data_IF_251507999785
#
_entry.id   IF_251507999785
#
_cell.length_a   1.000
_cell.length_b   1.000
_cell.length_c   1.000
_cell.angle_alpha   90.00
_cell.angle_beta   90.00
_cell.angle_gamma   90.00
#
_symmetry.space_group_name_H-M   'P 1'
#
loop_
_entity.id
_entity.type
_entity.pdbx_description
1 polymer ?
#
# COMPACT_ATOMS: atom_id res chain seq x y z
N UNK A 1 -17.19 4.11 1.63
CA UNK A 1 -17.04 2.65 1.80
C UNK A 1 -16.14 2.01 0.58
N UNK A 2 -15.19 1.32 1.09
CA UNK A 2 -14.19 0.61 0.78
C UNK A 2 -14.52 -0.54 0.08
N UNK A 3 -13.80 -0.66 -1.20
CA UNK A 3 -13.84 -2.32 -2.34
C UNK A 3 -12.83 -2.35 -2.60
N UNK A 4 -12.61 -4.10 -2.58
CA UNK A 4 -11.58 -4.43 -3.50
C UNK A 4 -11.76 -4.74 -4.85
N UNK A 5 -10.43 -4.19 -5.37
CA UNK A 5 -10.37 -4.15 -6.87
C UNK A 5 -8.96 -5.11 -7.03
N UNK A 6 -8.55 -5.25 -8.58
CA UNK A 6 -7.76 -6.01 -9.17
C UNK A 6 -6.97 -4.95 -10.04
N UNK A 7 -5.32 -5.06 -9.57
CA UNK A 7 -4.63 -4.21 -10.66
C UNK A 7 -3.33 -5.12 -11.17
N UNK A 8 -3.20 -4.60 -12.10
CA UNK A 8 -1.87 -5.80 -13.11
C UNK A 8 -0.41 -5.01 -12.94
N UNK A 9 0.54 -5.36 -12.14
CA UNK A 9 1.36 -4.62 -12.18
C UNK A 9 2.48 -4.76 -13.73
N UNK A 10 3.76 -4.17 -13.90
CA UNK A 10 4.07 -4.21 -15.60
C UNK A 10 5.05 -5.39 -15.60
N UNK A 11 5.09 -6.48 -14.46
CA UNK A 11 5.67 -7.65 -15.10
C UNK A 11 4.34 -8.97 -15.08
N UNK A 12 3.48 -8.34 -15.21
CA UNK A 12 2.25 -9.25 -15.64
C UNK A 12 1.77 -10.12 -14.01
N UNK A 13 2.44 -9.75 -12.84
CA UNK A 13 1.50 -9.51 -11.50
C UNK A 13 0.26 -9.18 -11.38
N UNK A 14 -0.80 -9.85 -11.15
CA UNK A 14 -2.23 -9.51 -10.80
C UNK A 14 -2.15 -9.53 -9.13
N UNK A 15 -2.31 -8.25 -8.56
CA UNK A 15 -2.92 -8.21 -7.16
C UNK A 15 -4.15 -7.34 -6.77
N UNK A 16 -4.80 -7.91 -5.46
CA UNK A 16 -5.67 -6.95 -5.06
C UNK A 16 -5.11 -5.98 -4.40
N UNK A 17 -6.10 -4.76 -4.45
CA UNK A 17 -5.76 -3.63 -3.27
C UNK A 17 -6.86 -2.86 -3.18
N UNK A 18 -7.13 -2.72 -1.61
CA UNK A 18 -8.81 -2.02 -0.62
C UNK A 18 -8.64 -0.60 -1.18
N UNK A 19 -9.57 -0.18 -2.39
CA UNK A 19 -10.10 0.86 -2.29
C UNK A 19 -10.94 1.70 -1.49
N UNK A 20 -10.78 2.82 -1.55
CA UNK A 20 -11.51 4.10 -0.36
C UNK A 20 -11.82 5.22 -1.25
N UNK A 21 -12.77 5.50 -1.69
CA UNK A 21 -12.85 6.72 -2.72
C UNK A 21 -12.72 8.10 -1.54
N UNK A 22 -12.61 9.12 -2.25
CA UNK A 22 -12.80 10.05 -1.42
C UNK A 22 -14.07 10.77 -1.09
N UNK A 23 -14.60 11.43 -0.30
CA UNK A 23 -15.51 11.83 0.52
C UNK A 23 -15.32 13.37 0.60
N UNK A 24 -16.42 14.06 0.42
CA UNK A 24 -16.62 15.63 0.37
C UNK A 24 -15.01 16.10 -1.08
N UNK A 25 -14.51 17.39 -1.14
CA UNK A 25 -13.67 18.32 -2.20
C UNK A 25 -12.52 17.33 -2.27
N UNK A 26 -12.42 16.54 -3.41
CA UNK A 26 -11.33 15.98 -3.93
C UNK A 26 -9.71 16.61 -3.55
N UNK A 27 -8.75 15.98 -2.93
CA UNK A 27 -8.09 16.58 -2.85
C UNK A 27 -6.43 16.08 -3.52
N UNK A 28 -6.70 14.59 -3.76
CA UNK A 28 -5.30 13.94 -4.43
C UNK A 28 -5.76 12.35 -4.41
N UNK A 29 -5.01 11.54 -4.53
CA UNK A 29 -4.79 9.89 -4.60
C UNK A 29 -3.51 10.22 -3.48
N UNK A 30 -4.14 8.46 -2.86
CA UNK A 30 -2.97 8.06 -1.80
C UNK A 30 -2.64 7.05 -2.05
N UNK A 31 -1.50 6.55 -2.26
CA UNK A 31 -1.32 4.94 -1.96
C UNK A 31 -0.95 4.95 -0.49
N UNK A 32 -1.48 3.62 0.39
CA UNK A 32 -1.45 3.67 1.93
C UNK A 32 -0.32 1.71 1.75
N UNK A 33 0.77 1.76 2.73
CA UNK A 33 1.57 0.80 2.53
C UNK A 33 1.40 0.20 3.85
N UNK A 34 1.04 -1.58 3.64
CA UNK A 34 0.75 -1.87 4.42
C UNK A 34 2.02 -2.09 5.75
N UNK A 35 1.16 -2.09 6.89
CA UNK A 35 3.04 -2.93 7.75
C UNK A 35 2.86 -4.11 7.60
N UNK A 36 3.72 -5.33 8.41
CA UNK A 36 3.96 -6.91 8.00
C UNK A 36 2.57 -7.75 8.07
N UNK A 37 2.20 -6.88 8.66
CA UNK A 37 0.17 -7.73 8.96
C UNK A 37 -0.06 -7.87 7.72
N UNK A 38 -0.06 -7.60 6.18
CA UNK A 38 -1.19 -7.66 5.36
C UNK A 38 -1.85 -6.13 5.59
N UNK A 39 -3.06 -5.95 4.49
CA UNK A 39 -3.92 -5.01 4.36
C UNK A 39 -5.16 -5.53 5.29
N UNK A 40 -4.39 -5.65 6.73
CA UNK A 40 -5.26 -5.90 7.68
C UNK A 40 -6.96 -4.75 7.91
N UNK A 41 -7.92 -5.03 8.74
CA UNK A 41 -9.15 -4.25 9.40
C UNK A 41 -8.39 -2.73 9.41
N UNK A 42 -7.34 -2.63 10.26
CA UNK A 42 -6.78 -1.59 10.72
C UNK A 42 -6.25 -0.95 9.96
N UNK A 43 -5.54 -1.10 9.03
CA UNK A 43 -5.28 -0.76 7.59
C UNK A 43 -6.24 -0.37 6.76
N UNK A 44 -7.70 -0.94 6.67
CA UNK A 44 -8.70 -0.49 5.69
C UNK A 44 -9.15 0.64 6.68
N UNK A 45 -9.29 0.83 7.97
CA UNK A 45 -9.77 1.44 8.49
C UNK A 45 -9.09 2.88 8.50
N UNK A 46 -7.57 2.79 8.37
CA UNK A 46 -6.81 4.11 7.93
C UNK A 46 -7.86 4.61 6.75
N UNK A 47 -7.59 3.66 5.64
CA UNK A 47 -8.25 4.30 4.48
C UNK A 47 -9.32 4.83 4.43
N UNK A 48 -10.19 4.56 4.91
CA UNK A 48 -11.68 4.84 5.30
C UNK A 48 -11.22 6.73 6.00
N UNK A 49 -9.92 6.61 6.91
CA UNK A 49 -9.86 7.69 7.43
C UNK A 49 -9.25 8.71 6.65
N UNK A 50 -8.03 8.65 5.68
CA UNK A 50 -8.14 9.68 4.64
C UNK A 50 -9.07 9.68 3.66
N UNK A 51 -9.81 8.66 3.24
CA UNK A 51 -10.93 8.85 2.72
C UNK A 51 -11.84 10.24 3.00
N UNK A 52 -12.05 10.34 4.10
CA UNK A 52 -12.69 11.43 4.95
C UNK A 52 -12.51 12.68 4.87
N UNK A 53 -10.72 12.87 4.34
CA UNK A 53 -10.25 13.90 4.15
C UNK A 53 -10.17 14.14 2.88
N UNK A 54 -10.84 13.56 1.83
CA UNK A 54 -10.83 14.02 0.74
C UNK A 54 -9.59 13.35 -0.29
N UNK A 55 -9.30 12.26 0.19
CA UNK A 55 -8.20 11.14 -0.51
C UNK A 55 -8.62 10.17 -1.57
N UNK A 56 -8.48 9.69 -2.78
CA UNK A 56 -8.88 8.12 -3.01
C UNK A 56 -8.12 7.69 -2.53
N UNK A 57 -8.19 6.63 -1.61
CA UNK A 57 -6.90 5.60 -1.28
C UNK A 57 -7.23 4.21 -1.90
N UNK A 58 -5.50 4.05 -2.45
CA UNK A 58 -5.86 2.52 -2.53
C UNK A 58 -4.66 1.86 -1.44
N UNK A 59 -4.82 1.03 -1.18
CA UNK A 59 -4.18 0.04 -0.36
C UNK A 59 -3.55 -1.52 -0.73
N UNK A 60 -2.22 -1.80 -1.50
CA UNK A 60 -2.32 -2.88 -2.39
C UNK A 60 -1.89 -3.89 -1.32
N UNK A 61 -1.78 -5.07 -2.01
CA UNK A 61 -1.78 -6.06 -1.10
C UNK A 61 -0.29 -6.67 -1.53
N UNK A 62 0.36 -6.04 -0.85
CA UNK A 62 2.14 -6.21 -1.61
C UNK A 62 2.20 -8.04 -1.19
N UNK A 63 1.95 -8.86 -0.36
CA UNK A 63 1.95 -10.27 0.05
C UNK A 63 1.51 -11.17 -1.27
N UNK A 64 0.36 -10.57 -1.87
CA UNK A 64 0.04 -11.14 -2.82
C UNK A 64 0.38 -11.97 -4.08
N UNK A 65 1.97 -11.33 -3.57
CA UNK A 65 2.75 -12.18 -5.00
C UNK A 65 3.68 -13.53 -4.49
N UNK A 66 3.45 -13.86 -3.16
CA UNK A 66 3.63 -15.31 -1.40
C UNK A 66 2.21 -15.57 -2.00
N UNK A 67 1.31 -15.17 -1.56
CA UNK A 67 -0.03 -16.02 -0.83
C UNK A 67 -1.48 -14.54 -0.90
N UNK A 68 -2.18 -15.04 -2.24
CA UNK A 68 -3.49 -14.19 -1.89
C UNK A 68 -4.22 -14.18 -0.81
N UNK A 69 -4.62 -12.74 -0.86
CA UNK A 69 -4.81 -11.83 0.84
C UNK A 69 -4.70 -12.56 2.41
N UNK A 70 -2.91 -12.71 1.81
CA UNK A 70 -2.63 -12.92 3.34
C UNK A 70 -2.70 -11.51 4.15
N UNK A 71 -3.18 -11.80 5.45
CA UNK A 71 -2.94 -11.23 6.77
C UNK A 71 -3.39 -12.00 7.60
N UNK A 72 -2.22 -11.57 8.74
CA UNK A 72 -1.88 -12.07 9.70
C UNK A 72 -2.10 -11.14 10.92
N UNK A 73 -2.32 -12.51 12.53
CA UNK A 73 -1.94 -11.56 13.88
C UNK A 73 -0.69 -10.98 14.40
N UNK A 74 -1.16 -10.07 15.47
CA UNK A 74 0.21 -9.34 15.78
C UNK A 74 1.00 -10.45 16.89
N UNK A 75 0.87 -11.91 16.84
CA UNK A 75 1.47 -11.98 18.31
C UNK A 75 1.37 -13.98 17.08
N UNK A 76 2.69 -14.43 18.07
CA UNK A 76 2.80 -15.58 18.11
C UNK A 76 3.16 -16.49 16.96
N UNK A 77 2.95 -17.53 16.36
CA UNK A 77 2.98 -18.02 15.04
C UNK A 77 2.77 -17.18 14.16
N UNK A 78 2.25 -16.51 13.93
CA UNK A 78 1.25 -15.44 12.86
C UNK A 78 2.21 -13.96 12.61
N UNK A 79 2.66 -13.91 13.76
CA UNK A 79 3.44 -12.54 13.79
C UNK A 79 5.37 -13.19 12.90
N UNK A 80 5.44 -14.50 13.21
CA UNK A 80 7.13 -15.17 12.83
C UNK A 80 6.56 -15.19 10.80
N UNK A 81 4.95 -15.43 10.71
CA UNK A 81 5.01 -16.42 9.35
C UNK A 81 4.68 -14.53 9.08
N UNK A 82 4.37 -13.47 9.66
CA UNK A 82 4.39 -11.98 8.82
C UNK A 82 5.80 -11.44 8.62
N UNK A 83 7.02 -11.74 9.51
CA UNK A 83 8.47 -11.61 9.72
C UNK A 83 8.60 -12.17 8.12
N UNK A 84 8.55 -13.39 7.73
CA UNK A 84 8.85 -14.46 6.88
C UNK A 84 8.58 -13.84 5.94
N UNK A 85 7.16 -13.25 5.53
CA UNK A 85 6.28 -12.51 4.09
C UNK A 85 7.67 -11.64 3.79
N UNK A 86 7.45 -10.61 5.11
CA UNK A 86 7.97 -9.06 4.62
C UNK A 86 9.58 -9.45 4.09
N UNK A 87 10.25 -10.08 4.68
CA UNK A 87 11.45 -10.94 4.44
C UNK A 87 11.36 -11.14 2.93
N UNK A 88 10.65 -11.94 2.69
CA UNK A 88 10.52 -13.08 1.59
C UNK A 88 10.15 -11.89 0.05
N UNK A 89 9.13 -11.00 0.95
CA UNK A 89 8.50 -10.13 -0.35
C UNK A 89 9.68 -9.25 -0.75
N UNK A 90 10.68 -8.91 0.18
CA UNK A 90 11.86 -7.47 0.18
C UNK A 90 10.85 -6.39 -0.25
N UNK A 91 12.02 -5.28 -0.75
CA UNK A 91 11.33 -4.10 -1.60
C UNK A 91 11.43 -3.50 -2.62
N UNK A 92 11.98 -5.05 -3.88
CA UNK A 92 12.18 -4.45 -5.15
C UNK A 92 10.77 -4.38 -6.05
N UNK A 93 10.67 -5.54 -5.97
CA UNK A 93 9.06 -6.26 -6.56
C UNK A 93 7.94 -5.25 -5.94
N UNK A 94 8.01 -4.91 -4.77
CA UNK A 94 6.63 -3.89 -4.43
C UNK A 94 6.69 -2.73 -4.92
N UNK A 95 7.80 -2.27 -5.40
CA UNK A 95 7.78 -0.86 -6.49
C UNK A 95 7.07 -0.95 -8.00
N UNK A 96 6.51 -2.28 -8.15
CA UNK A 96 6.08 -2.40 -9.18
C UNK A 96 4.45 -2.51 -9.01
N UNK A 97 4.27 -3.19 -7.99
CA UNK A 97 2.57 -3.14 -7.63
C UNK A 97 2.37 -1.53 -7.33
N UNK A 98 3.46 -1.05 -6.12
CA UNK A 98 3.02 0.71 -6.17
C UNK A 98 2.94 1.31 -7.18
N UNK A 99 3.49 0.96 -8.28
CA UNK A 99 3.97 2.07 -9.17
C UNK A 99 2.18 1.53 -10.08
N UNK A 100 2.05 0.58 -10.30
CA UNK A 100 0.75 0.59 -10.99
C UNK A 100 -0.52 1.60 -9.91
N UNK A 101 -0.50 1.29 -8.61
CA UNK A 101 -1.85 2.08 -8.07
C UNK A 101 -1.51 3.56 -8.61
N UNK A 102 0.05 3.81 -8.42
CA UNK A 102 0.13 5.33 -8.50
C UNK A 102 -0.50 6.20 -9.68
N UNK A 103 -0.30 5.17 -10.75
CA UNK A 103 -0.67 5.31 -12.38
C UNK A 103 -2.20 5.16 -12.51
N UNK A 104 -2.73 4.47 -11.59
CA UNK A 104 -4.51 4.41 -11.53
C UNK A 104 -5.05 5.75 -10.92
N UNK A 105 -3.85 6.36 -10.03
CA UNK A 105 -4.71 7.21 -9.11
C UNK A 105 -4.11 8.47 -9.73
N UNK A 106 -3.26 8.52 -10.63
CA UNK A 106 -2.55 9.95 -11.63
C UNK A 106 -3.58 10.39 -12.19
N UNK A 107 -4.33 9.83 -12.99
CA UNK A 107 -5.40 10.03 -13.88
C UNK A 107 -6.55 10.96 -13.35
N UNK A 108 -6.33 11.28 -12.41
CA UNK A 108 -6.93 12.10 -11.58
C UNK A 108 -6.59 12.92 -10.50
N UNK A 109 -5.41 13.28 -10.40
CA UNK A 109 -4.55 14.14 -9.95
C UNK A 109 -3.44 13.90 -9.55
N UNK A 110 -2.98 14.70 -8.38
CA UNK A 110 -1.40 14.12 -7.96
C UNK A 110 -1.58 12.91 -6.57
N UNK A 111 -0.55 12.48 -6.62
CA UNK A 111 -1.01 10.86 -5.94
C UNK A 111 0.54 11.74 -4.47
N UNK A 112 0.02 10.98 -3.56
CA UNK A 112 1.07 10.84 -2.51
C UNK A 112 1.08 9.58 -2.15
N UNK A 113 2.02 8.96 -1.15
CA UNK A 113 2.16 7.87 -0.69
C UNK A 113 2.61 7.60 0.85
N UNK A 114 2.44 7.17 1.56
CA UNK A 114 2.32 6.75 3.23
C UNK A 114 2.08 5.23 3.21
N UNK A 115 2.80 4.90 4.00
CA UNK A 115 3.22 3.53 4.71
C UNK A 115 3.94 3.58 6.35
N UNK A 116 3.61 2.44 7.30
CA UNK A 116 4.32 2.50 8.16
C UNK A 116 4.82 1.04 8.81
N UNK A 117 6.12 1.19 8.92
CA UNK A 117 7.04 0.18 9.58
C UNK A 117 7.26 -0.46 8.32
N UNK A 118 7.21 -1.90 7.60
CA UNK A 118 7.77 -2.26 6.84
C UNK A 118 6.68 -1.31 5.47
N UNK A 119 5.69 -0.75 5.55
CA UNK A 119 5.02 0.13 4.92
C UNK A 119 5.80 1.38 4.46
N UNK A 120 6.29 1.66 5.87
CA UNK A 120 7.01 2.96 5.51
C UNK A 120 8.87 2.60 4.97
N UNK A 121 9.49 1.63 5.21
CA UNK A 121 10.58 1.36 4.52
C UNK A 121 10.06 1.16 2.77
N UNK A 122 8.93 0.52 2.24
CA UNK A 122 8.32 0.73 1.20
C UNK A 122 8.52 2.53 0.58
N UNK A 123 7.82 3.14 1.51
CA UNK A 123 7.87 4.59 0.78
C UNK A 123 8.81 5.28 0.37
N UNK A 124 9.95 4.88 1.78
CA UNK A 124 11.04 5.54 1.58
C UNK A 124 11.93 5.06 -0.25
N UNK A 125 11.75 3.83 -0.11
CA UNK A 125 12.02 3.31 -1.56
C UNK A 125 11.31 3.92 -2.66
N UNK A 126 9.97 3.53 -2.70
CA UNK A 126 9.07 4.52 -3.52
C UNK A 126 9.81 5.97 -3.69
N UNK A 127 9.39 6.82 -3.20
CA UNK A 127 9.83 8.53 -3.29
C UNK A 127 11.32 8.14 -4.15
N UNK A 128 12.22 7.22 -3.86
CA UNK A 128 13.30 7.04 -5.21
C UNK A 128 13.28 6.50 -5.87
N UNK A 129 12.28 5.62 -6.51
CA UNK A 129 12.11 4.77 -7.09
C UNK A 129 10.69 4.91 -8.66
N UNK A 130 9.93 5.12 -7.69
CA UNK A 130 8.41 5.22 -8.14
C UNK A 130 8.03 6.34 -8.87
N UNK A 131 7.40 6.62 -10.55
CA UNK A 131 7.24 7.72 -10.68
C UNK A 131 6.18 8.53 -11.13
N UNK A 132 5.86 9.82 -10.69
CA UNK A 132 4.90 10.67 -10.09
C UNK A 132 4.06 10.56 -9.12
N UNK A 133 5.09 10.32 -7.86
CA UNK A 133 4.63 11.25 -6.46
C UNK A 133 4.76 12.33 -6.69
N UNK A 134 3.88 13.01 -5.74
CA UNK A 134 3.93 14.50 -5.48
C UNK A 134 4.41 14.28 -3.94
N UNK A 135 4.33 13.96 -3.68
CA UNK A 135 5.30 13.38 -1.91
C UNK A 135 4.92 12.07 -1.42
N UNK A 136 5.91 11.68 -0.57
CA UNK A 136 6.16 10.37 -0.06
C UNK A 136 6.19 10.40 1.74
N UNK A 137 5.57 10.07 3.04
CA UNK A 137 5.63 10.04 4.28
C UNK A 137 6.08 8.81 4.31
N UNK A 138 7.18 8.53 4.77
CA UNK A 138 7.26 7.07 5.67
C UNK A 138 7.08 6.91 7.37
N UNK A 139 6.59 5.82 8.01
CA UNK A 139 6.56 6.37 9.90
C UNK A 139 7.48 4.93 9.58
N UNK A 140 8.52 5.31 10.86
CA UNK A 140 9.16 4.17 11.77
C UNK A 140 9.40 2.74 10.46
N UNK A 141 9.90 2.92 9.49
CA UNK A 141 10.38 2.38 8.31
C UNK A 141 11.99 1.81 8.86
N UNK A 142 12.33 0.61 8.71
CA UNK A 142 13.81 0.36 8.80
C UNK A 142 15.02 0.94 8.57
N UNK A 143 14.62 1.15 6.51
CA UNK A 143 15.38 1.96 5.80
C UNK A 143 15.39 3.34 5.99
N UNK A 144 15.12 3.35 6.98
CA UNK A 144 15.23 4.98 6.90
C UNK A 144 16.23 5.73 8.09
#
# INVERSE_FOLDING_TARGET
MGDWITLTASDGHSFQAFSAPHHGPYKGGLVLIQEIFGVTSHIQSLCHEFAELGYDVLAPCIFDRLKPNAAFGYEGDELQQAVDFAGRSGVETPMLDIQACVDLLKQDGPVSITGFCYGGSLTWMAAARVKGLASAVGYYGRLI
#
